data_IF_329019257776
#
_entry.id   IF_329019257776
#
_cell.length_a   1.000
_cell.length_b   1.000
_cell.length_c   1.000
_cell.angle_alpha   90.00
_cell.angle_beta   90.00
_cell.angle_gamma   90.00
#
_symmetry.space_group_name_H-M   'P 1'
#
loop_
_entity.id
_entity.type
_entity.pdbx_description
1 polymer ?
#
# COMPACT_ATOMS: atom_id res chain seq x y z
N UNK A 1 9.82 -11.26 -20.39
CA UNK A 1 9.78 -11.14 -19.57
C UNK A 1 9.04 -9.39 -19.29
N UNK A 2 8.69 -8.15 -20.29
CA UNK A 2 8.39 -7.26 -20.39
C UNK A 2 6.51 -7.62 -19.86
N UNK A 3 6.10 -9.14 -20.19
CA UNK A 3 4.82 -9.41 -19.93
C UNK A 3 4.45 -10.01 -19.06
N UNK A 4 5.47 -10.16 -18.61
CA UNK A 4 5.93 -11.21 -16.83
C UNK A 4 5.54 -10.19 -15.83
N UNK A 5 6.63 -9.06 -15.91
CA UNK A 5 6.60 -7.74 -14.96
C UNK A 5 5.47 -7.05 -14.88
N UNK A 6 4.31 -6.80 -16.02
CA UNK A 6 3.76 -5.92 -16.51
C UNK A 6 2.36 -6.88 -15.51
N UNK A 7 2.21 -8.44 -15.68
CA UNK A 7 1.43 -9.24 -15.28
C UNK A 7 1.42 -9.07 -13.69
N UNK A 8 2.89 -8.73 -12.83
CA UNK A 8 2.69 -8.60 -11.56
C UNK A 8 2.48 -7.13 -11.28
N UNK A 9 2.87 -6.34 -11.64
CA UNK A 9 2.56 -5.00 -11.71
C UNK A 9 1.21 -4.81 -11.44
N UNK A 10 0.31 -5.87 -12.59
CA UNK A 10 -1.54 -4.88 -12.75
C UNK A 10 -2.37 -6.24 -11.54
N UNK A 11 -1.26 -7.49 -11.22
CA UNK A 11 -1.71 -8.02 -9.78
C UNK A 11 -1.61 -7.40 -8.61
N UNK A 12 -0.69 -6.23 -8.30
CA UNK A 12 -0.23 -5.45 -7.33
C UNK A 12 -1.60 -4.15 -7.41
N UNK A 13 -1.76 -3.69 -8.70
CA UNK A 13 -2.50 -2.64 -8.84
C UNK A 13 -4.25 -2.86 -8.45
N UNK A 14 -4.49 -4.28 -8.71
CA UNK A 14 -5.57 -5.07 -7.92
C UNK A 14 -5.69 -5.20 -6.67
N UNK A 15 -4.36 -5.42 -5.74
CA UNK A 15 -4.34 -5.69 -4.63
C UNK A 15 -4.55 -4.30 -3.71
N UNK A 16 -4.02 -3.33 -4.67
CA UNK A 16 -3.83 -2.13 -4.00
C UNK A 16 -5.49 -1.67 -3.74
N UNK A 17 -5.84 -2.11 -5.06
CA UNK A 17 -7.69 -1.11 -4.97
C UNK A 17 -8.45 -2.03 -4.12
N UNK A 18 -7.81 -3.14 -3.48
CA UNK A 18 -9.01 -3.99 -2.39
C UNK A 18 -8.73 -3.87 -1.45
N UNK A 19 -7.32 -3.94 -0.95
CA UNK A 19 -6.78 -3.15 0.05
C UNK A 19 -7.64 -1.93 0.24
N UNK A 20 -7.63 -0.93 -0.88
CA UNK A 20 -8.19 0.77 -0.23
C UNK A 20 -9.69 0.51 -0.09
N UNK A 21 -10.55 -0.26 -0.95
CA UNK A 21 -11.76 -0.65 -0.25
C UNK A 21 -12.19 -1.15 0.87
N UNK A 22 -11.03 -2.01 1.37
CA UNK A 22 -11.39 -2.71 2.71
C UNK A 22 -11.16 -1.43 3.25
N UNK A 23 -10.05 -0.87 3.42
CA UNK A 23 -9.70 0.18 4.22
C UNK A 23 -10.94 1.11 4.34
N UNK A 24 -11.66 1.61 3.46
CA UNK A 24 -12.82 2.18 3.71
C UNK A 24 -14.27 1.91 4.22
N UNK A 25 -14.47 0.16 4.01
CA UNK A 25 -15.21 0.05 4.67
C UNK A 25 -15.00 -0.30 6.56
N UNK A 26 -13.77 -0.94 6.35
CA UNK A 26 -13.55 -0.93 8.21
C UNK A 26 -13.69 0.75 8.45
N UNK A 27 -13.16 2.26 7.69
CA UNK A 27 -13.45 3.49 8.83
C UNK A 27 -14.92 3.69 8.68
N UNK A 28 -16.04 3.21 7.78
CA UNK A 28 -17.15 3.47 7.73
C UNK A 28 -18.11 2.75 8.86
N UNK A 29 -17.76 1.74 9.24
CA UNK A 29 -17.78 1.14 10.61
C UNK A 29 -17.86 1.25 11.73
N UNK A 30 -16.72 2.44 12.05
CA UNK A 30 -16.39 2.98 13.09
C UNK A 30 -16.73 4.83 13.59
N UNK A 31 -17.35 4.84 12.63
CA UNK A 31 -18.68 6.38 12.50
C UNK A 31 -19.85 6.43 13.25
N UNK A 32 -20.02 7.07 14.12
CA UNK A 32 -20.94 6.94 15.31
C UNK A 32 -22.35 8.05 14.98
N UNK A 33 -23.29 7.61 15.35
CA UNK A 33 -24.21 8.12 14.98
C UNK A 33 -24.25 9.26 15.70
N UNK A 34 -24.69 10.74 14.23
CA UNK A 34 -24.37 12.11 14.98
C UNK A 34 -25.63 12.67 14.91
N UNK A 35 -26.68 13.16 16.35
CA UNK A 35 -27.67 13.73 16.84
C UNK A 35 -27.36 15.22 16.67
N UNK A 36 -27.59 16.05 15.02
CA UNK A 36 -27.22 17.21 15.26
C UNK A 36 -27.03 17.97 14.21
N UNK A 37 -27.37 18.87 13.66
CA UNK A 37 -26.61 20.04 12.68
C UNK A 37 -25.32 20.13 12.22
N UNK A 38 -25.11 20.59 13.01
CA UNK A 38 -23.55 20.98 13.61
C UNK A 38 -22.79 19.71 13.41
N UNK A 39 -22.76 18.35 13.97
CA UNK A 39 -22.26 17.50 14.14
C UNK A 39 -22.22 16.55 12.76
N UNK A 40 -23.47 16.68 12.11
CA UNK A 40 -23.67 16.30 10.43
C UNK A 40 -22.37 17.05 9.73
N UNK A 41 -22.19 18.68 10.02
CA UNK A 41 -21.36 19.45 9.33
C UNK A 41 -20.15 19.01 9.55
N UNK A 42 -19.67 18.64 10.64
CA UNK A 42 -18.33 18.30 11.15
C UNK A 42 -18.47 16.79 10.86
N UNK A 43 -19.13 15.68 10.72
CA UNK A 43 -18.91 14.39 10.43
C UNK A 43 -18.83 14.65 8.41
N UNK A 44 -19.63 15.16 7.85
CA UNK A 44 -19.10 15.25 6.69
C UNK A 44 -17.60 16.03 6.06
N UNK A 45 -17.17 16.60 6.81
CA UNK A 45 -15.59 17.47 6.86
C UNK A 45 -15.14 16.24 7.24
N UNK A 46 -14.94 15.39 8.55
CA UNK A 46 -14.10 14.10 8.50
C UNK A 46 -13.82 13.49 7.65
N UNK A 47 -15.37 12.74 6.90
CA UNK A 47 -15.67 12.16 5.59
C UNK A 47 -14.84 12.60 4.73
N UNK A 48 -14.73 13.59 4.31
CA UNK A 48 -13.96 14.68 3.28
C UNK A 48 -12.36 14.34 3.93
N UNK A 49 -11.99 14.78 4.81
CA UNK A 49 -10.60 14.65 5.26
C UNK A 49 -10.33 12.88 5.33
N UNK A 50 -10.92 11.97 5.87
CA UNK A 50 -11.06 10.50 5.51
C UNK A 50 -10.59 10.13 3.90
N UNK A 51 -11.77 10.69 3.09
CA UNK A 51 -11.80 10.12 1.81
C UNK A 51 -10.54 10.87 1.07
N UNK A 52 -9.68 12.13 1.32
CA UNK A 52 -8.58 12.88 1.02
C UNK A 52 -7.36 11.75 1.40
N UNK A 53 -7.08 11.55 2.41
CA UNK A 53 -6.32 10.44 3.08
C UNK A 53 -6.10 9.28 2.26
N UNK A 54 -7.40 8.31 2.55
CA UNK A 54 -7.77 7.48 1.53
C UNK A 54 -7.31 7.49 0.00
N UNK A 55 -6.78 8.41 -0.70
CA UNK A 55 -7.09 9.20 -1.91
C UNK A 55 -5.68 8.80 -2.22
N UNK A 56 -4.90 10.00 -1.18
CA UNK A 56 -3.27 9.82 -1.43
C UNK A 56 -2.65 8.75 -1.07
N UNK A 57 -3.28 7.53 -0.15
CA UNK A 57 -2.69 6.22 0.09
C UNK A 57 -3.24 5.35 -1.26
N UNK A 58 -4.14 5.33 -1.81
CA UNK A 58 -3.87 5.21 -3.01
C UNK A 58 -3.31 5.57 -4.40
N UNK A 59 -2.86 6.77 -4.54
CA UNK A 59 -2.35 7.26 -5.40
C UNK A 59 -0.44 7.16 -4.90
N UNK A 60 -0.38 6.87 -4.09
CA UNK A 60 1.31 6.16 -3.03
C UNK A 60 1.18 4.29 -4.00
N UNK A 61 0.22 3.99 -3.00
CA UNK A 61 0.38 2.50 -3.94
C UNK A 61 0.47 2.49 -5.44
N UNK A 62 -0.36 3.31 -6.23
CA UNK A 62 0.13 3.69 -7.44
C UNK A 62 1.25 4.11 -7.73
N UNK A 63 1.79 4.81 -7.76
CA UNK A 63 3.32 5.28 -7.90
C UNK A 63 4.30 4.54 -7.55
N UNK A 64 4.20 3.55 -6.29
CA UNK A 64 5.17 2.86 -5.63
C UNK A 64 4.86 1.35 -6.41
N UNK A 65 3.76 0.93 -7.05
CA UNK A 65 3.20 -0.03 -8.49
C UNK A 65 4.68 0.43 -9.28
N UNK A 66 4.74 1.27 -9.49
CA UNK A 66 5.73 1.98 -10.97
C UNK A 66 7.02 1.60 -10.82
N UNK A 67 7.54 1.25 -9.67
CA UNK A 67 8.87 0.58 -9.19
C UNK A 67 8.93 -0.61 -10.07
N UNK A 68 8.09 -1.72 -9.96
CA UNK A 68 8.13 -3.09 -10.07
C UNK A 68 8.78 -2.85 -11.58
N UNK A 69 8.59 -2.16 -12.47
CA UNK A 69 9.40 -1.89 -13.88
C UNK A 69 10.70 -1.43 -13.62
N UNK A 70 11.13 -1.37 -12.54
CA UNK A 70 13.06 -1.41 -12.63
C UNK A 70 13.29 -2.81 -12.63
N UNK A 71 12.37 -4.07 -12.72
CA UNK A 71 13.06 -5.19 -13.17
C UNK A 71 13.26 -5.58 -13.95
N UNK A 72 12.91 -4.15 -15.35
CA UNK A 72 13.36 -4.50 -16.52
C UNK A 72 14.68 -4.61 -16.92
N UNK A 73 15.05 -3.66 -16.02
CA UNK A 73 16.71 -3.85 -16.48
C UNK A 73 17.17 -4.82 -15.43
N UNK A 74 18.07 -5.40 -16.30
CA UNK A 74 18.68 -7.09 -16.07
C UNK A 74 20.07 -6.86 -15.03
N UNK A 75 20.24 -5.95 -14.95
CA UNK A 75 21.41 -6.03 -13.92
C UNK A 75 20.34 -5.47 -12.06
N UNK A 76 19.10 -4.82 -12.67
CA UNK A 76 18.63 -5.04 -10.96
C UNK A 76 17.60 -6.10 -11.02
N UNK A 77 17.22 -6.73 -12.22
CA UNK A 77 16.39 -7.76 -11.83
C UNK A 77 17.44 -9.62 -11.38
N UNK A 78 18.33 -9.65 -11.42
CA UNK A 78 19.22 -10.40 -11.48
C UNK A 78 20.00 -10.57 -9.99
N UNK A 79 19.91 -9.13 -9.59
CA UNK A 79 20.36 -8.88 -8.17
C UNK A 79 19.15 -8.93 -7.27
N UNK A 80 19.16 -10.22 -6.76
CA UNK A 80 17.87 -10.36 -5.41
C UNK A 80 17.37 -9.37 -4.32
N UNK A 81 18.67 -8.64 -3.96
CA UNK A 81 18.26 -7.35 -3.34
C UNK A 81 17.77 -5.99 -3.62
N UNK A 82 18.38 -5.71 -4.75
CA UNK A 82 17.93 -4.58 -5.63
C UNK A 82 16.35 -5.49 -6.25
N UNK A 83 16.17 -6.14 -6.96
CA UNK A 83 14.83 -6.78 -7.07
C UNK A 83 14.13 -6.77 -5.44
N UNK A 84 14.17 -7.21 -4.66
CA UNK A 84 13.06 -6.74 -3.65
C UNK A 84 12.97 -5.43 -3.36
N UNK A 85 14.22 -4.39 -2.90
CA UNK A 85 13.95 -3.07 -2.75
C UNK A 85 12.76 -2.33 -4.34
N UNK A 86 12.72 -3.22 -5.00
CA UNK A 86 11.26 -2.73 -5.90
C UNK A 86 10.56 -2.90 -5.52
N UNK A 87 10.40 -4.06 -4.73
CA UNK A 87 8.39 -4.54 -4.26
C UNK A 87 8.11 -3.70 -3.15
N UNK A 88 9.25 -4.01 -2.05
CA UNK A 88 9.04 -3.40 -0.76
C UNK A 88 9.70 -1.80 -0.32
N UNK A 89 10.68 -1.64 -0.75
CA UNK A 89 11.30 -0.18 -0.69
C UNK A 89 11.05 0.61 -0.06
N UNK A 90 9.97 1.76 -0.69
CA UNK A 90 9.24 2.52 -0.84
C UNK A 90 8.18 2.13 0.32
N UNK A 91 7.43 1.28 0.11
CA UNK A 91 6.34 0.56 1.13
C UNK A 91 6.99 0.84 2.61
N UNK A 92 8.09 0.20 2.80
CA UNK A 92 9.11 -0.05 4.08
C UNK A 92 9.25 1.45 4.69
N UNK A 93 9.95 2.34 3.75
CA UNK A 93 10.16 3.41 3.93
C UNK A 93 8.62 4.68 4.91
N UNK A 94 7.83 4.37 3.75
CA UNK A 94 6.49 4.64 4.27
C UNK A 94 6.14 4.38 5.65
N UNK A 95 6.06 3.21 5.95
CA UNK A 95 5.56 2.20 7.15
C UNK A 95 6.97 2.83 8.48
N UNK A 96 8.15 3.09 8.20
CA UNK A 96 8.64 3.61 9.06
C UNK A 96 8.48 5.02 9.66
N UNK A 97 8.07 5.96 8.54
CA UNK A 97 7.54 7.66 9.23
C UNK A 97 6.51 7.13 10.03
N UNK A 98 5.42 6.27 9.25
CA UNK A 98 4.16 6.49 9.82
C UNK A 98 3.96 5.76 11.51
N UNK A 99 5.23 5.12 11.41
CA UNK A 99 5.59 4.35 13.12
C UNK A 99 6.20 5.44 13.61
N UNK A 100 7.50 6.35 13.87
CA UNK A 100 7.77 7.14 14.03
C UNK A 100 7.06 8.48 14.54
N UNK A 101 5.96 8.87 13.53
CA UNK A 101 4.92 9.53 14.17
C UNK A 101 4.06 9.42 15.06
N UNK A 102 3.24 7.77 14.76
CA UNK A 102 3.14 7.11 15.65
C UNK A 102 3.59 7.37 17.35
N UNK A 103 4.51 7.23 17.42
CA UNK A 103 5.59 7.35 18.04
C UNK A 103 5.48 8.45 19.11
N UNK A 104 5.10 9.70 18.62
CA UNK A 104 4.45 11.07 19.83
C UNK A 104 3.51 10.99 20.32
N UNK A 105 4.00 11.29 21.73
CA UNK A 105 2.84 11.25 22.85
C UNK A 105 1.38 12.12 22.06
N UNK A 106 1.61 13.24 20.81
CA UNK A 106 0.35 13.77 20.63
C UNK A 106 -0.84 12.69 20.02
N UNK A 107 -1.71 12.24 20.92
CA UNK A 107 -3.15 11.52 20.52
C UNK A 107 -3.09 10.21 20.04
N UNK A 108 -3.90 9.28 20.47
CA UNK A 108 -4.03 7.81 19.78
C UNK A 108 -4.70 8.00 18.42
N UNK A 109 -4.16 8.10 17.08
CA UNK A 109 -5.29 8.67 16.25
C UNK A 109 -5.07 6.94 15.46
N UNK A 110 -6.75 6.58 15.63
CA UNK A 110 -7.14 5.35 15.23
C UNK A 110 -7.19 5.41 13.70
N UNK A 111 -6.83 6.07 12.87
CA UNK A 111 -7.10 6.25 11.71
C UNK A 111 -5.92 5.85 10.94
N UNK A 112 -4.50 6.49 11.44
CA UNK A 112 -3.16 6.45 11.60
C UNK A 112 -3.25 5.18 11.85
N UNK A 113 -3.67 4.19 12.94
CA UNK A 113 -3.33 2.99 13.11
C UNK A 113 -4.13 1.62 12.36
N UNK A 114 -5.19 2.35 11.82
CA UNK A 114 -5.75 1.49 10.59
C UNK A 114 -4.68 1.48 9.42
N UNK A 115 -4.10 2.72 9.00
CA UNK A 115 -3.01 3.05 7.73
C UNK A 115 -1.80 2.30 8.19
N UNK A 116 -1.19 2.16 9.50
CA UNK A 116 0.13 1.06 9.72
C UNK A 116 -0.46 -0.76 9.43
N UNK A 117 -1.56 -0.54 10.15
CA UNK A 117 -2.22 -2.02 9.94
C UNK A 117 -2.46 -2.36 8.17
N UNK A 118 -2.96 -1.88 7.27
CA UNK A 118 -2.90 -2.15 5.89
C UNK A 118 -2.15 -2.57 6.12
N UNK A 119 -0.77 -1.18 5.84
CA UNK A 119 0.80 -0.81 5.37
C UNK A 119 1.23 -1.90 5.37
N UNK A 120 0.96 -2.61 6.77
CA UNK A 120 1.51 -4.13 6.98
C UNK A 120 0.97 -4.94 6.11
N UNK A 121 0.14 -5.15 5.77
CA UNK A 121 -0.78 -6.01 5.83
C UNK A 121 0.20 -6.53 3.81
N UNK A 122 -0.55 -4.28 3.14
CA UNK A 122 0.57 -4.74 1.80
C UNK A 122 1.90 -4.84 2.02
N UNK A 123 2.56 -4.76 2.72
CA UNK A 123 3.96 -5.50 2.95
C UNK A 123 4.16 -6.91 2.70
N UNK A 124 3.43 -7.74 3.37
CA UNK A 124 3.42 -9.10 3.43
C UNK A 124 2.82 -9.53 1.96
N UNK A 125 2.15 -8.64 1.46
CA UNK A 125 1.37 -9.56 0.46
C UNK A 125 2.99 -9.27 -1.27
N UNK A 126 2.64 -7.64 -0.95
CA UNK A 126 4.23 -7.72 -1.76
C UNK A 126 5.32 -8.66 -1.95
N UNK A 127 5.72 -8.98 -0.29
CA UNK A 127 6.88 -10.02 -0.54
C UNK A 127 6.60 -11.39 -1.04
N UNK A 128 5.29 -11.59 -0.81
CA UNK A 128 4.69 -12.71 -1.15
C UNK A 128 4.54 -12.51 -2.92
N UNK A 129 4.51 -11.80 -3.27
CA UNK A 129 4.33 -11.58 -5.12
C UNK A 129 5.93 -11.51 -5.16
N UNK A 130 6.89 -10.73 -4.62
CA UNK A 130 8.20 -10.77 -4.65
C UNK A 130 8.93 -12.25 -5.07
N UNK A 131 8.58 -13.29 -4.01
CA UNK A 131 8.65 -14.48 -3.82
C UNK A 131 8.47 -15.13 -4.95
N UNK A 132 7.13 -14.99 -5.63
CA UNK A 132 6.69 -15.74 -6.97
C UNK A 132 7.39 -15.19 -7.96
N UNK A 133 7.61 -13.79 -7.76
CA UNK A 133 8.29 -13.36 -9.49
C UNK A 133 9.73 -14.08 -9.37
N UNK A 134 10.07 -14.33 -8.01
CA UNK A 134 11.82 -14.51 -8.10
C UNK A 134 11.65 -16.27 -8.62
N UNK A 135 10.28 -16.96 -8.19
CA UNK A 135 10.50 -18.12 -9.00
C UNK A 135 9.98 -18.09 -10.30
N UNK A 136 9.14 -17.76 -10.63
CA UNK A 136 8.74 -17.64 -11.92
C UNK A 136 9.97 -16.99 -13.45
N UNK A 137 10.89 -16.25 -12.77
CA UNK A 137 12.28 -16.09 -13.13
C UNK A 137 12.98 -16.73 -13.16
N UNK A 138 13.24 -17.84 -12.62
CA UNK A 138 13.87 -18.70 -12.24
C UNK A 138 13.72 -20.19 -13.35
N UNK A 139 12.56 -20.20 -13.44
CA UNK A 139 11.51 -21.32 -14.32
C UNK A 139 11.84 -20.58 -15.88
N UNK A 140 11.55 -19.11 -16.09
CA UNK A 140 11.97 -18.61 -17.57
C UNK A 140 13.59 -18.23 -17.68
N UNK A 141 14.57 -18.50 -17.37
CA UNK A 141 15.69 -18.46 -17.39
C UNK A 141 16.43 -20.53 -17.77
N UNK A 142 15.83 -21.12 -17.19
CA UNK A 142 16.16 -22.30 -17.17
C UNK A 142 15.39 -23.26 -18.10
N UNK A 143 14.02 -22.92 -18.97
CA UNK A 143 13.40 -22.78 -20.30
C UNK A 143 14.18 -22.35 -21.42
#
# INVERSE_FOLDING_TARGET
>A
MKKLIFKYWITNVLISIILFILYRVVISEMQSDSEGFLDTLLFILEILISLGFSLVFLCGLLVFSLTFFLNLIKKIRDNRFLSLLTFIGIPVICLIYAMIYLSFPLQVNTILIMFVSFSIIYLIITTVQFLMFRKTIKKYINE
#
